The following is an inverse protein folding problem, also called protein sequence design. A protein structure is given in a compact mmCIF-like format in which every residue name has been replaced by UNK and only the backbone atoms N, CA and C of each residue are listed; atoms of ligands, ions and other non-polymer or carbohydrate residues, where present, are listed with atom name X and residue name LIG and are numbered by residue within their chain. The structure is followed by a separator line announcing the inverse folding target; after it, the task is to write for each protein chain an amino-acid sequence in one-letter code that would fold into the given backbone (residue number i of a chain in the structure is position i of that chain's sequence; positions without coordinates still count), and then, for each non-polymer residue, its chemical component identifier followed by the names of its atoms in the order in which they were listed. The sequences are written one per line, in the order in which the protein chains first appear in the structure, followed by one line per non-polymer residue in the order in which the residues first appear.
data_IF_386089976820
#
_entry.id   IF_386089976820
#
_cell.length_a   1.000
_cell.length_b   1.000
_cell.length_c   1.000
_cell.angle_alpha   90.00
_cell.angle_beta   90.00
_cell.angle_gamma   90.00
#
_symmetry.space_group_name_H-M   'P 1'
#
loop_
_entity.id
_entity.type
_entity.pdbx_description
1 polymer ?
#
# COMPACT_ATOMS: atom_id res chain seq x y z
N UNK A 1 5.71 3.67 53.15
CA UNK A 1 4.65 3.00 52.28
C UNK A 1 3.47 2.25 53.05
N UNK A 2 2.35 2.56 52.11
CA UNK A 2 1.78 1.73 50.88
C UNK A 2 1.53 2.94 49.78
N UNK A 3 2.38 1.58 48.48
CA UNK A 3 2.24 2.11 46.94
C UNK A 3 0.62 2.55 46.73
N UNK A 4 0.68 3.08 45.89
CA UNK A 4 -1.19 3.01 45.19
C UNK A 4 -0.53 3.26 43.60
N UNK A 5 -0.78 1.42 43.43
CA UNK A 5 -0.23 0.59 41.83
C UNK A 5 -1.67 0.68 41.24
N UNK A 6 -1.84 2.09 40.90
CA UNK A 6 -3.00 2.02 39.60
C UNK A 6 -2.58 0.38 38.67
N UNK A 7 -3.19 -0.52 39.00
CA UNK A 7 -3.16 -1.56 37.75
C UNK A 7 -4.34 -1.16 36.97
N UNK A 8 -3.60 -1.42 35.53
CA UNK A 8 -4.29 -0.83 34.67
C UNK A 8 -5.06 -1.99 34.41
N UNK A 9 -6.15 -2.26 34.36
CA UNK A 9 -7.47 -3.67 33.99
C UNK A 9 -7.00 -3.67 32.08
N UNK A 10 -6.37 -4.78 31.79
CA UNK A 10 -6.16 -5.09 30.65
C UNK A 10 -7.24 -6.31 30.49
N UNK A 11 -8.34 -6.29 31.14
CA UNK A 11 -9.60 -7.60 30.71
C UNK A 11 -9.69 -7.18 29.33
N UNK A 12 -10.18 -7.86 28.48
CA UNK A 12 -10.61 -7.40 26.57
C UNK A 12 -12.16 -7.89 27.34
N UNK A 13 -12.70 -6.41 27.27
CA UNK A 13 -14.39 -6.23 27.19
C UNK A 13 -15.11 -7.29 25.73
N UNK A 14 -15.58 -7.89 25.95
CA UNK A 14 -16.17 -8.92 24.79
C UNK A 14 -16.96 -7.51 23.86
N UNK A 15 -17.61 -7.09 24.51
CA UNK A 15 -18.62 -6.31 24.13
C UNK A 15 -17.90 -4.90 23.19
N UNK A 16 -16.93 -4.25 23.44
CA UNK A 16 -15.68 -3.79 22.58
C UNK A 16 -15.69 -3.91 21.16
N UNK A 17 -15.53 -5.48 21.31
CA UNK A 17 -15.05 -6.11 19.96
C UNK A 17 -16.22 -6.63 19.22
N UNK A 18 -16.90 -6.76 19.93
CA UNK A 18 -18.29 -6.81 18.71
C UNK A 18 -18.92 -5.69 18.52
N UNK A 19 -18.96 -4.44 18.89
CA UNK A 19 -18.97 -3.11 18.60
C UNK A 19 -18.09 -2.84 17.36
N UNK A 20 -16.85 -2.81 17.27
CA UNK A 20 -15.85 -2.64 16.41
C UNK A 20 -16.04 -3.44 15.18
N UNK A 21 -16.33 -5.02 15.25
CA UNK A 21 -16.72 -5.87 14.50
C UNK A 21 -17.57 -5.39 13.75
N UNK A 22 -19.02 -4.66 14.65
CA UNK A 22 -20.15 -4.40 13.78
C UNK A 22 -19.77 -2.80 12.88
N UNK A 23 -19.42 -2.02 13.44
CA UNK A 23 -18.62 -0.67 12.83
C UNK A 23 -17.84 -1.43 11.37
N UNK A 24 -16.86 -1.89 11.29
CA UNK A 24 -16.33 -2.38 10.62
C UNK A 24 -16.75 -2.88 9.60
N UNK A 25 -17.65 -3.65 10.05
CA UNK A 25 -18.91 -4.57 8.55
C UNK A 25 -19.64 -3.28 7.52
N UNK A 26 -20.17 -2.11 9.09
CA UNK A 26 -21.23 -1.18 7.85
C UNK A 26 -20.24 0.18 7.46
N UNK A 27 -19.18 0.21 7.99
CA UNK A 27 -18.14 1.29 7.20
C UNK A 27 -17.61 0.60 5.79
N UNK A 28 -17.70 -0.83 5.34
CA UNK A 28 -16.99 -1.52 4.02
C UNK A 28 -18.24 -1.69 3.30
N UNK A 29 -19.58 -1.63 3.62
CA UNK A 29 -20.58 -2.17 3.04
C UNK A 29 -21.62 -0.51 2.65
N UNK A 30 -21.85 -0.20 3.68
CA UNK A 30 -22.68 1.28 3.58
C UNK A 30 -21.85 2.86 3.37
N UNK A 31 -22.42 3.68 2.29
CA UNK A 31 -23.41 3.80 1.73
C UNK A 31 -23.10 2.85 0.01
N UNK A 32 -21.43 2.72 0.14
CA UNK A 32 -21.46 2.01 -1.65
C UNK A 32 -20.15 1.05 -0.89
N UNK A 33 -20.34 -0.34 -1.14
CA UNK A 33 -19.11 -1.36 -0.91
C UNK A 33 -17.89 -0.87 -1.35
N UNK A 34 -16.77 -1.00 -0.28
CA UNK A 34 -15.20 -0.94 -0.98
C UNK A 34 -15.08 0.78 -0.56
N UNK A 35 -13.60 0.88 -0.53
CA UNK A 35 -13.10 2.18 -0.04
C UNK A 35 -11.67 2.97 -1.23
N UNK A 36 -12.36 2.67 -2.55
CA UNK A 36 -11.84 3.41 -3.81
C UNK A 36 -12.86 3.11 -4.66
N UNK A 37 -12.78 4.21 -4.80
CA UNK A 37 -13.39 5.13 -6.46
C UNK A 37 -13.00 5.70 -7.08
N UNK A 38 -13.68 5.23 -8.58
CA UNK A 38 -12.92 5.99 -9.72
C UNK A 38 -13.83 7.15 -10.24
N UNK A 39 -13.39 8.28 -10.74
CA UNK A 39 -13.70 9.29 -11.20
C UNK A 39 -12.85 10.18 -11.62
N UNK A 40 -13.58 10.69 -12.78
CA UNK A 40 -13.06 11.46 -14.01
C UNK A 40 -12.70 12.72 -13.83
N UNK A 41 -10.95 13.35 -13.95
CA UNK A 41 -10.38 14.37 -13.81
C UNK A 41 -10.67 15.73 -14.73
N UNK A 42 -11.50 15.61 -15.63
CA UNK A 42 -11.49 16.36 -16.82
C UNK A 42 -13.63 16.23 -17.44
N UNK A 43 -14.07 17.69 -17.74
CA UNK A 43 -14.86 17.30 -17.87
C UNK A 43 -15.45 16.80 -18.53
N UNK A 44 -16.97 16.04 -19.10
CA UNK A 44 -17.19 15.58 -20.18
C UNK A 44 -18.68 15.31 -20.21
N UNK A 45 -19.03 17.06 -20.30
CA UNK A 45 -20.40 17.28 -19.71
C UNK A 45 -21.49 17.05 -21.45
N UNK A 46 -20.79 17.50 -22.11
CA UNK A 46 -21.51 17.78 -24.08
C UNK A 46 -20.44 16.61 -25.00
N UNK A 47 -21.24 16.93 -25.98
CA UNK A 47 -20.43 16.42 -27.41
C UNK A 47 -18.74 16.61 -27.57
N UNK A 48 -18.28 18.13 -27.22
CA UNK A 48 -17.46 18.79 -27.57
C UNK A 48 -15.94 17.41 -26.83
N UNK A 49 -16.59 17.89 -25.77
CA UNK A 49 -15.71 17.22 -24.19
C UNK A 49 -15.89 15.71 -24.54
N UNK A 50 -17.14 14.99 -25.11
CA UNK A 50 -16.58 13.37 -25.36
C UNK A 50 -15.86 13.16 -26.87
N UNK A 51 -15.69 14.24 -27.86
CA UNK A 51 -14.90 13.89 -28.80
C UNK A 51 -13.97 14.29 -28.47
N UNK A 52 -13.06 15.02 -27.58
CA UNK A 52 -11.76 15.59 -26.58
C UNK A 52 -11.49 14.24 -25.89
N UNK A 53 -12.27 14.03 -25.18
CA UNK A 53 -11.97 12.50 -24.25
C UNK A 53 -11.74 11.48 -25.17
N UNK A 54 -12.52 11.09 -26.04
CA UNK A 54 -12.62 9.64 -26.96
C UNK A 54 -12.21 9.93 -27.87
N UNK A 55 -12.77 8.99 -29.12
CA UNK A 55 -12.83 9.13 -30.23
C UNK A 55 -13.32 10.54 -31.35
N UNK A 56 -12.96 11.45 -32.04
CA UNK A 56 -11.90 11.62 -32.31
C UNK A 56 -9.77 12.22 -31.63
N UNK A 57 -10.69 12.63 -30.98
CA UNK A 57 -9.80 13.65 -29.97
C UNK A 57 -8.48 12.71 -29.47
N UNK A 58 -8.94 11.68 -29.01
CA UNK A 58 -7.79 10.43 -28.34
C UNK A 58 -6.87 9.99 -29.32
N UNK A 59 -6.78 10.44 -30.36
CA UNK A 59 -6.14 9.69 -31.75
C UNK A 59 -4.89 10.70 -31.28
N UNK A 60 -5.13 11.94 -31.12
CA UNK A 60 -3.57 12.81 -31.03
C UNK A 60 -2.69 12.23 -29.73
N UNK A 61 -3.04 12.53 -28.35
CA UNK A 61 -2.34 11.65 -27.50
C UNK A 61 -1.73 10.16 -27.46
N UNK A 62 -2.15 9.55 -28.23
CA UNK A 62 -1.60 8.24 -28.93
C UNK A 62 -0.44 8.16 -29.93
N UNK A 63 -0.72 9.06 -30.89
CA UNK A 63 0.37 9.21 -32.07
C UNK A 63 1.62 9.87 -31.17
N UNK A 64 1.27 11.09 -30.40
CA UNK A 64 2.45 11.48 -29.46
C UNK A 64 3.12 10.50 -28.57
N UNK A 65 2.38 9.58 -27.96
CA UNK A 65 2.88 8.50 -27.34
C UNK A 65 3.45 7.19 -28.48
N UNK A 66 2.97 7.34 -29.29
CA UNK A 66 3.81 6.70 -30.37
C UNK A 66 5.47 6.74 -30.89
N UNK A 67 5.26 8.18 -31.04
CA UNK A 67 6.71 8.49 -31.57
C UNK A 67 7.41 8.78 -30.10
N UNK A 68 6.82 9.02 -29.29
CA UNK A 68 7.54 8.81 -27.96
C UNK A 68 6.70 8.45 -26.81
N UNK A 69 7.42 6.82 -26.41
CA UNK A 69 7.00 6.69 -24.99
C UNK A 69 6.79 7.56 -23.94
N UNK A 70 7.69 8.35 -23.68
CA UNK A 70 7.94 9.27 -22.20
C UNK A 70 6.50 10.08 -22.67
N UNK A 71 6.21 10.33 -23.49
CA UNK A 71 4.91 11.53 -23.59
C UNK A 71 4.20 11.27 -23.12
N UNK A 72 3.85 9.15 -22.21
CA UNK A 72 2.61 8.99 -21.36
C UNK A 72 2.95 9.38 -20.55
N UNK A 73 4.04 10.17 -19.85
CA UNK A 73 3.74 10.93 -18.22
C UNK A 73 3.25 12.14 -18.86
N UNK A 74 3.36 12.57 -19.63
CA UNK A 74 2.26 14.03 -19.82
C UNK A 74 0.88 13.91 -19.74
N UNK A 75 0.49 12.47 -20.78
CA UNK A 75 -0.91 13.17 -21.55
C UNK A 75 -1.64 11.68 -20.63
N UNK A 76 -1.18 10.87 -19.52
CA UNK A 76 -2.20 9.75 -19.02
C UNK A 76 -2.03 10.12 -17.47
N UNK A 77 -2.93 9.49 -16.70
CA UNK A 77 -2.39 9.31 -15.22
C UNK A 77 -1.15 8.76 -14.92
N UNK A 78 -0.30 7.95 -15.72
CA UNK A 78 0.91 7.15 -15.30
C UNK A 78 1.71 8.12 -14.54
N UNK A 79 1.53 9.11 -14.66
CA UNK A 79 3.11 9.92 -14.08
C UNK A 79 2.71 9.82 -12.29
N UNK A 80 1.35 10.09 -11.95
CA UNK A 80 0.49 10.51 -10.76
C UNK A 80 -0.26 8.59 -10.39
N UNK A 81 -0.11 7.67 -10.92
CA UNK A 81 -0.66 6.21 -10.96
C UNK A 81 0.06 5.28 -9.90
N UNK A 82 -0.03 4.65 -8.96
CA UNK A 82 0.89 4.19 -8.17
C UNK A 82 -0.08 2.28 -8.65
N UNK A 83 0.58 1.62 -9.38
CA UNK A 83 -0.42 -0.10 -9.49
C UNK A 83 0.06 -0.49 -7.24
N UNK A 84 -1.03 -0.96 -6.93
CA UNK A 84 -0.68 -2.11 -6.18
C UNK A 84 -1.40 -3.81 -6.23
N UNK A 85 -0.19 -4.25 -6.72
CA UNK A 85 -0.63 -5.12 -7.49
C UNK A 85 -0.31 -6.80 -6.28
N UNK A 86 -1.56 -7.30 -5.93
CA UNK A 86 -1.07 -8.37 -4.68
C UNK A 86 -1.80 -9.45 -5.73
N UNK A 87 -1.14 -10.95 -4.96
CA UNK A 87 -1.51 -12.33 -5.65
C UNK A 87 -2.47 -12.76 -4.40
N UNK A 88 -2.94 -11.47 -3.50
CA UNK A 88 -4.23 -12.27 -2.46
C UNK A 88 -3.86 -12.83 -1.22
N UNK A 89 -2.51 -13.71 -1.31
CA UNK A 89 -1.65 -14.57 -0.58
C UNK A 89 -1.47 -13.66 0.90
N UNK A 90 -1.33 -12.15 0.91
CA UNK A 90 -0.43 -11.62 2.24
C UNK A 90 -0.87 -10.33 2.31
N UNK A 91 -1.65 -10.02 3.94
CA UNK A 91 -1.95 -9.11 4.66
C UNK A 91 -0.60 -9.25 5.51
N UNK A 92 0.20 -9.10 5.33
CA UNK A 92 1.52 -8.89 6.41
C UNK A 92 1.46 -8.14 7.46
N UNK A 93 0.49 -9.09 8.56
CA UNK A 93 0.82 -8.80 9.87
C UNK A 93 2.12 -9.77 10.23
N UNK A 94 2.93 -9.39 10.23
CA UNK A 94 4.31 -9.94 10.52
C UNK A 94 5.02 -9.86 12.02
N UNK A 95 4.18 -10.32 13.32
CA UNK A 95 4.52 -10.80 14.63
C UNK A 95 3.33 -11.77 15.16
N UNK A 96 3.93 -13.01 15.73
CA UNK A 96 3.02 -13.72 16.71
C UNK A 96 3.60 -12.93 17.98
N UNK A 97 4.42 -12.56 18.08
CA UNK A 97 4.94 -11.93 19.79
C UNK A 97 5.17 -10.57 20.11
N UNK A 98 4.71 -9.70 18.25
CA UNK A 98 5.22 -8.77 19.01
C UNK A 98 3.70 -7.49 18.22
N UNK A 99 2.66 -8.35 17.90
CA UNK A 99 1.37 -7.51 17.28
C UNK A 99 2.00 -7.49 16.36
N UNK A 100 0.52 -6.79 15.36
CA UNK A 100 0.52 -6.23 13.93
C UNK A 100 1.14 -5.09 13.63
N UNK A 101 2.41 -5.42 13.44
CA UNK A 101 3.48 -3.88 13.02
C UNK A 101 3.61 -4.51 11.75
N UNK A 102 3.74 -2.79 11.09
CA UNK A 102 4.64 -2.79 9.94
C UNK A 102 5.24 -2.68 9.33
N UNK A 103 5.45 -3.91 8.16
CA UNK A 103 6.99 -3.57 8.17
C UNK A 103 7.19 -3.37 6.47
N UNK A 104 8.39 -2.82 6.09
CA UNK A 104 8.85 -2.53 4.29
C UNK A 104 9.93 -3.04 4.04
N UNK A 105 9.43 -4.40 3.15
CA UNK A 105 10.75 -4.39 2.56
C UNK A 105 10.77 -4.12 1.34
N UNK A 106 12.23 -3.58 0.76
CA UNK A 106 12.35 -3.13 -0.04
C UNK A 106 13.76 -3.34 -0.71
N UNK A 107 13.40 -3.35 -2.59
CA UNK A 107 14.57 -3.57 -3.27
C UNK A 107 14.96 -2.37 -4.18
N UNK A 108 15.74 -1.47 -3.56
CA UNK A 108 16.25 -0.13 -4.29
C UNK A 108 16.90 -0.62 -5.47
N UNK A 109 16.61 0.69 -6.72
CA UNK A 109 17.40 0.68 -7.50
C UNK A 109 18.87 0.71 -7.47
N UNK A 110 19.40 0.01 -8.75
CA UNK A 110 21.17 0.41 -8.72
C UNK A 110 21.17 1.58 -8.12
N UNK A 111 22.40 1.98 -7.53
CA UNK A 111 22.66 2.82 -6.77
C UNK A 111 21.82 3.87 -5.90
N UNK A 112 20.65 3.10 -5.75
CA UNK A 112 19.87 4.53 -4.64
C UNK A 112 20.19 3.43 -3.58
N UNK A 113 19.96 4.27 -2.37
CA UNK A 113 19.86 3.87 -1.22
C UNK A 113 18.27 4.29 -0.31
N UNK A 114 18.34 3.55 0.63
CA UNK A 114 16.61 4.07 1.13
C UNK A 114 16.66 3.32 2.46
N UNK A 115 16.01 4.85 3.59
CA UNK A 115 16.25 4.26 4.84
C UNK A 115 14.81 4.92 5.24
N UNK A 116 14.91 4.27 6.63
CA UNK A 116 13.14 4.35 7.13
C UNK A 116 12.65 5.73 7.08
N UNK A 117 13.64 6.68 7.75
CA UNK A 117 13.04 8.09 8.14
C UNK A 117 12.74 8.73 6.90
N UNK A 118 13.12 8.30 5.40
CA UNK A 118 12.32 8.97 3.88
C UNK A 118 10.96 7.98 3.60
N UNK A 119 10.90 6.58 3.84
CA UNK A 119 10.25 6.22 3.93
C UNK A 119 8.73 6.35 4.29
N UNK A 120 8.97 6.61 6.01
CA UNK A 120 7.79 7.30 6.75
C UNK A 120 7.21 8.49 6.16
N UNK A 121 8.55 9.46 6.03
CA UNK A 121 7.90 10.84 5.69
C UNK A 121 7.23 10.74 4.33
N UNK A 122 7.86 9.89 3.34
CA UNK A 122 7.19 9.82 1.82
C UNK A 122 5.68 9.33 1.94
N UNK A 123 5.39 8.39 3.22
CA UNK A 123 4.31 7.62 3.35
C UNK A 123 3.19 8.45 3.93
N UNK A 124 3.90 8.84 5.22
CA UNK A 124 2.79 10.65 5.86
C UNK A 124 2.35 11.43 4.83
N UNK A 125 3.21 11.71 3.94
CA UNK A 125 3.11 12.97 3.19
C UNK A 125 2.06 12.84 2.07
N UNK A 126 1.80 10.78 1.75
CA UNK A 126 0.92 10.49 1.13
C UNK A 126 -0.22 10.21 1.54
N UNK A 127 -0.59 11.12 2.88
CA UNK A 127 -1.47 10.63 3.55
C UNK A 127 -1.90 9.14 4.43
N UNK A 128 -0.80 8.42 4.19
CA UNK A 128 -0.82 6.89 4.76
C UNK A 128 -1.88 6.66 6.15
N UNK A 129 -2.49 5.78 6.50
CA UNK A 129 -2.87 5.80 7.88
C UNK A 129 -1.57 5.03 8.51
N UNK A 130 -1.95 5.52 9.72
CA UNK A 130 -0.67 5.21 10.89
C UNK A 130 -0.44 3.94 11.00
N UNK A 131 -1.54 3.49 11.17
CA UNK A 131 -1.01 1.56 11.40
C UNK A 131 -0.28 0.64 9.78
N UNK A 132 0.08 1.84 8.68
CA UNK A 132 0.55 1.30 7.63
C UNK A 132 1.95 1.94 7.42
N UNK A 133 2.24 2.88 8.40
CA UNK A 133 3.95 3.59 7.82
C UNK A 133 4.40 2.80 8.96
N UNK A 134 5.55 2.06 8.23
CA UNK A 134 6.07 0.85 8.78
C UNK A 134 7.21 1.24 9.86
N UNK A 135 7.00 0.76 10.69
CA UNK A 135 8.23 0.74 12.03
C UNK A 135 9.61 0.02 11.79
N UNK A 136 9.62 -0.61 10.99
CA UNK A 136 11.41 -1.52 10.07
C UNK A 136 11.15 -1.13 8.69
N UNK A 137 11.85 -1.40 8.23
CA UNK A 137 12.63 -1.81 6.87
C UNK A 137 13.43 -2.33 6.57
N UNK A 138 13.47 -3.26 5.57
CA UNK A 138 14.79 -4.34 5.34
C UNK A 138 14.61 -4.04 3.97
N UNK A 139 15.92 -3.56 3.97
CA UNK A 139 16.70 -3.36 2.62
C UNK A 139 17.45 -4.97 2.04
N UNK A 140 16.90 -4.83 0.41
CA UNK A 140 17.40 -6.32 -0.33
C UNK A 140 18.13 -5.68 -1.89
N UNK A 141 19.16 -6.40 -1.58
CA UNK A 141 19.79 -6.54 -3.59
C UNK A 141 18.15 -7.16 -4.36
N UNK A 142 18.04 -8.69 -3.66
CA UNK A 142 16.46 -8.92 -4.57
C UNK A 142 15.27 -9.71 -3.55
N UNK A 143 14.22 -9.89 -3.96
CA UNK A 143 13.38 -10.78 -3.38
C UNK A 143 12.87 -12.14 -4.43
N UNK A 144 12.89 -13.07 -3.30
CA UNK A 144 12.96 -13.96 -3.96
C UNK A 144 11.59 -14.27 -4.87
N UNK A 145 11.83 -14.98 -6.10
CA UNK A 145 11.17 -14.81 -7.20
C UNK A 145 10.48 -15.97 -7.94
N UNK A 146 9.92 -16.40 -8.61
CA UNK A 146 10.02 -17.41 -9.97
C UNK A 146 10.59 -16.88 -10.55
N UNK A 147 10.79 -18.15 -11.27
CA UNK A 147 11.33 -17.77 -12.93
C UNK A 147 10.14 -16.62 -14.04
N UNK A 148 9.00 -17.01 -13.37
CA UNK A 148 8.27 -15.63 -14.11
C UNK A 148 7.90 -14.50 -13.70
N UNK A 149 9.00 -14.31 -12.24
CA UNK A 149 8.90 -12.78 -11.94
C UNK A 149 8.30 -12.52 -10.59
N UNK A 150 7.66 -13.81 -9.97
CA UNK A 150 6.48 -13.59 -9.19
C UNK A 150 7.52 -13.95 -7.90
N UNK A 151 7.04 -12.91 -6.69
CA UNK A 151 7.62 -12.30 -5.48
C UNK A 151 7.18 -13.99 -4.76
N UNK A 152 8.14 -15.06 -4.32
CA UNK A 152 8.00 -16.17 -3.61
C UNK A 152 8.08 -15.72 -1.84
N UNK A 153 6.61 -15.21 -1.95
CA UNK A 153 6.69 -14.69 -0.26
C UNK A 153 6.06 -15.70 0.84
N UNK A 154 6.48 -16.83 0.82
CA UNK A 154 6.79 -18.18 1.80
C UNK A 154 8.05 -18.09 2.11
N UNK A 155 9.30 -18.20 0.83
CA UNK A 155 10.41 -18.32 0.69
C UNK A 155 10.78 -16.87 1.45
N UNK A 156 10.35 -15.52 1.49
CA UNK A 156 10.24 -14.07 2.09
C UNK A 156 10.42 -14.47 3.47
N UNK A 157 9.19 -14.99 3.69
CA UNK A 157 8.84 -14.94 5.35
C UNK A 157 9.70 -15.70 6.11
N UNK A 158 10.06 -17.14 6.18
CA UNK A 158 11.11 -17.87 6.10
C UNK A 158 12.76 -17.16 6.18
N UNK A 159 12.72 -16.45 5.28
CA UNK A 159 14.46 -15.85 5.29
C UNK A 159 14.03 -14.62 6.64
N UNK A 160 12.88 -13.57 6.33
CA UNK A 160 12.49 -12.98 7.26
C UNK A 160 13.00 -13.11 9.01
N UNK A 161 11.82 -14.59 8.87
CA UNK A 161 11.49 -15.31 10.29
C UNK A 161 12.87 -15.73 10.64
N UNK A 162 13.70 -16.05 9.89
CA UNK A 162 15.13 -16.59 10.51
C UNK A 162 16.00 -15.55 10.62
N UNK A 163 16.03 -14.23 10.06
CA UNK A 163 17.28 -13.14 10.44
C UNK A 163 15.95 -12.64 11.86
N UNK A 164 15.52 -12.58 11.41
CA UNK A 164 14.41 -11.53 12.55
C UNK A 164 14.60 -12.79 14.05
N UNK A 165 14.71 -13.64 14.19
CA UNK A 165 14.96 -14.63 15.36
C UNK A 165 16.66 -15.22 15.34
N UNK A 166 17.56 -14.91 14.37
CA UNK A 166 18.76 -15.56 14.00
C UNK A 166 19.91 -14.34 14.34
N UNK A 167 19.59 -13.27 15.49
CA UNK A 167 20.68 -12.57 15.92
C UNK A 167 20.63 -12.87 17.66
N UNK A 168 22.08 -12.68 17.71
CA UNK A 168 22.43 -12.95 19.29
C UNK A 168 21.29 -12.36 20.77
#
# INVERSE_FOLDING_TARGET
MPENTMAHDQTPHPDRRAQLRRSALEYHEFPKPGKLAIAATKQMLNQHDLALAYTPGVAAPCEEIAKDPNAAFRYTSRGNLVGVVTNGTAVLGLDERLGERACAVVVPKAGQTVDLPAIVEFLRAQKVAAQYIPERLVVRASIPSTPSGKMQKFKLREMLREELHGGP
#
